data_IF_421682900467
#
_entry.id   IF_421682900467
#
_cell.length_a   1.000
_cell.length_b   1.000
_cell.length_c   1.000
_cell.angle_alpha   90.00
_cell.angle_beta   90.00
_cell.angle_gamma   90.00
#
_symmetry.space_group_name_H-M   'P 1'
#
loop_
_entity.id
_entity.type
_entity.pdbx_description
1 polymer ?
#
# COMPACT_ATOMS: atom_id res chain seq x y z
N UNK A 1 -12.22 8.66 -10.33
CA UNK A 1 -12.93 7.87 -9.73
C UNK A 1 -13.02 6.23 -10.03
N UNK A 2 -12.07 6.19 -10.73
CA UNK A 2 -11.56 4.22 -10.99
C UNK A 2 -10.20 3.85 -9.68
N UNK A 3 -10.10 5.16 -8.98
CA UNK A 3 -9.09 4.69 -8.40
C UNK A 3 -9.26 4.29 -7.03
N UNK A 4 -10.61 4.31 -6.76
CA UNK A 4 -11.44 4.03 -5.20
C UNK A 4 -12.16 2.72 -5.56
N UNK A 5 -12.07 2.37 -6.56
CA UNK A 5 -12.99 1.05 -7.34
C UNK A 5 -12.35 -0.21 -6.94
N UNK A 6 -12.82 -1.38 -6.14
CA UNK A 6 -11.88 -2.29 -6.00
C UNK A 6 -13.24 -3.51 -5.94
N UNK A 7 -13.24 -4.65 -6.37
CA UNK A 7 -14.53 -5.74 -6.34
C UNK A 7 -14.45 -5.89 -5.16
N UNK A 8 -15.58 -6.64 -4.83
CA UNK A 8 -16.13 -6.83 -2.87
C UNK A 8 -14.99 -8.16 -3.16
N UNK A 9 -14.65 -9.27 -3.60
CA UNK A 9 -13.36 -10.50 -3.64
C UNK A 9 -12.29 -10.01 -2.99
N UNK A 10 -11.88 -8.75 -4.26
CA UNK A 10 -10.47 -8.25 -3.68
C UNK A 10 -10.58 -7.61 -2.45
N UNK A 11 -11.64 -6.70 -2.23
CA UNK A 11 -11.90 -6.18 -0.88
C UNK A 11 -11.65 -7.11 0.52
N UNK A 12 -12.26 -8.37 0.42
CA UNK A 12 -11.82 -9.15 1.24
C UNK A 12 -10.69 -9.96 1.44
N UNK A 13 -10.02 -10.28 0.52
CA UNK A 13 -8.39 -10.15 0.58
C UNK A 13 -7.25 -9.28 1.03
N UNK A 14 -8.00 -8.09 0.76
CA UNK A 14 -7.15 -7.11 1.30
C UNK A 14 -7.33 -6.81 2.44
N UNK A 15 -8.61 -6.85 2.88
CA UNK A 15 -8.43 -6.87 4.97
C UNK A 15 -8.33 -7.92 5.46
N UNK A 16 -8.21 -8.86 4.69
CA UNK A 16 -7.49 -10.68 5.49
C UNK A 16 -6.09 -10.17 5.36
N UNK A 17 -5.05 -9.24 4.64
CA UNK A 17 -4.16 -8.90 4.27
C UNK A 17 -3.96 -7.95 5.66
N UNK A 18 -4.19 -6.88 5.38
CA UNK A 18 -4.62 -5.99 6.36
C UNK A 18 -4.52 -6.48 7.58
N UNK A 19 -5.24 -7.12 8.55
CA UNK A 19 -5.67 -7.66 9.88
C UNK A 19 -4.57 -9.16 9.73
N UNK A 20 -3.68 -9.77 8.98
CA UNK A 20 -2.87 -10.62 8.99
C UNK A 20 -2.09 -10.46 10.45
N UNK A 21 -1.27 -11.37 10.74
CA UNK A 21 0.05 -11.22 11.80
C UNK A 21 1.08 -11.28 10.78
N UNK A 22 1.05 -11.20 9.55
CA UNK A 22 2.43 -11.20 8.76
C UNK A 22 3.08 -9.58 9.20
N UNK A 23 4.47 -9.76 8.48
CA UNK A 23 5.38 -8.14 8.44
C UNK A 23 4.32 -7.41 7.59
N UNK A 24 4.21 -6.13 8.38
CA UNK A 24 3.64 -4.94 7.31
C UNK A 24 4.28 -4.95 6.23
N UNK A 25 5.64 -4.96 5.75
CA UNK A 25 6.21 -4.91 4.54
C UNK A 25 5.76 -6.21 3.12
N UNK A 26 5.25 -7.23 4.02
CA UNK A 26 5.00 -8.51 3.18
C UNK A 26 3.36 -8.32 2.60
N UNK A 27 2.77 -7.95 3.49
CA UNK A 27 1.23 -7.79 3.37
C UNK A 27 0.63 -6.97 2.54
N UNK A 28 1.51 -5.69 2.75
CA UNK A 28 1.42 -4.63 1.78
C UNK A 28 1.94 -4.30 0.33
N UNK A 29 2.96 -5.52 0.46
CA UNK A 29 3.70 -5.74 -1.01
C UNK A 29 2.69 -6.71 -1.50
N UNK A 30 2.09 -7.52 -1.24
CA UNK A 30 1.11 -8.60 -1.43
C UNK A 30 -0.27 -7.64 -1.86
N UNK A 31 -1.14 -6.69 -1.62
CA UNK A 31 -1.84 -5.47 -1.78
C UNK A 31 -1.31 -5.31 -2.95
N UNK A 32 -0.49 -4.43 -3.41
CA UNK A 32 0.22 -3.88 -4.21
C UNK A 32 0.40 -4.98 -5.77
N UNK A 33 1.04 -6.08 -5.13
CA UNK A 33 1.07 -7.36 -6.26
C UNK A 33 -0.80 -7.64 -6.75
N UNK A 34 -1.54 -7.70 -6.15
CA UNK A 34 -3.07 -8.02 -5.98
C UNK A 34 -3.65 -6.76 -7.08
N UNK A 35 -3.42 -5.18 -6.27
CA UNK A 35 -3.83 -4.07 -7.50
C UNK A 35 -3.64 -4.31 -8.56
N UNK A 36 -1.97 -4.47 -9.32
CA UNK A 36 -1.10 -4.13 -10.25
C UNK A 36 -1.82 -5.43 -11.08
N UNK A 37 -2.11 -6.87 -10.60
CA UNK A 37 -2.71 -8.05 -11.48
C UNK A 37 -4.14 -7.59 -11.72
N UNK A 38 -4.65 -6.77 -11.02
CA UNK A 38 -6.41 -6.52 -11.51
C UNK A 38 -6.07 -5.16 -12.30
N UNK A 39 -5.17 -4.28 -12.53
CA UNK A 39 -4.97 -3.40 -13.45
C UNK A 39 -5.23 -3.78 -15.15
N UNK A 40 -4.04 -5.09 -15.40
CA UNK A 40 -3.85 -5.54 -16.21
C UNK A 40 -4.58 -6.64 -16.79
N UNK A 41 -4.86 -7.82 -15.90
CA UNK A 41 -5.69 -9.08 -16.10
C UNK A 41 -7.20 -8.96 -15.59
N UNK A 42 -7.80 -9.56 -16.26
CA UNK A 42 -9.37 -9.44 -16.19
C UNK A 42 -9.78 -11.14 -15.67
N UNK A 43 -8.68 -12.33 -15.68
CA UNK A 43 -8.92 -13.36 -15.12
C UNK A 43 -9.63 -13.08 -13.81
N UNK A 44 -11.10 -14.18 -13.50
CA UNK A 44 -11.39 -14.34 -12.27
C UNK A 44 -10.79 -15.67 -11.51
N UNK A 45 -9.75 -15.00 -10.72
CA UNK A 45 -9.80 -16.39 -9.98
C UNK A 45 -10.13 -16.47 -8.37
N UNK A 46 -10.34 -17.90 -7.74
CA UNK A 46 -11.10 -17.89 -6.63
C UNK A 46 -10.03 -16.81 -5.71
N UNK A 47 -11.25 -16.43 -4.78
CA UNK A 47 -10.01 -15.09 -4.04
C UNK A 47 -9.08 -16.20 -3.04
N UNK A 48 -9.21 -16.99 -2.42
CA UNK A 48 -8.50 -17.80 -1.74
C UNK A 48 -6.83 -18.09 -2.54
N UNK A 49 -6.92 -18.10 -4.07
CA UNK A 49 -6.09 -18.85 -5.01
C UNK A 49 -5.09 -17.41 -4.93
N UNK A 50 -5.86 -16.11 -5.13
CA UNK A 50 -5.39 -14.99 -5.79
C UNK A 50 -4.69 -14.22 -4.18
N UNK A 51 -5.48 -14.79 -3.38
CA UNK A 51 -4.81 -14.43 -1.88
C UNK A 51 -3.25 -15.23 -1.77
N UNK A 52 -3.81 -16.19 -1.89
CA UNK A 52 -2.28 -17.15 -1.63
C UNK A 52 -1.33 -17.00 -2.68
N UNK A 53 -1.44 -16.83 -4.00
CA UNK A 53 -0.36 -16.24 -5.33
C UNK A 53 -0.34 -15.00 -4.63
N UNK A 54 -0.52 -13.91 -4.25
CA UNK A 54 -0.53 -12.74 -4.42
C UNK A 54 1.06 -12.52 -2.40
N UNK A 55 0.32 -13.53 -1.75
CA UNK A 55 1.75 -13.18 -0.87
C UNK A 55 2.64 -14.34 -1.13
N UNK A 56 2.72 -15.29 -2.03
CA UNK A 56 3.92 -16.80 -2.56
C UNK A 56 4.83 -15.56 -3.43
N UNK A 57 4.33 -14.90 -4.33
CA UNK A 57 5.05 -14.27 -5.18
C UNK A 57 5.47 -12.89 -4.07
N UNK A 58 5.54 -12.32 -3.12
CA UNK A 58 5.92 -11.13 -2.44
C UNK A 58 6.53 -12.04 -1.14
N UNK A 59 6.56 -13.24 -1.06
CA UNK A 59 7.26 -13.74 -0.24
C UNK A 59 8.87 -14.13 -0.89
N UNK A 60 8.75 -14.62 -1.98
CA UNK A 60 9.74 -14.95 -2.93
C UNK A 60 10.82 -13.66 -3.22
N UNK A 61 9.68 -12.81 -3.57
CA UNK A 61 10.80 -11.54 -3.91
C UNK A 61 11.35 -10.73 -3.20
N UNK A 62 10.55 -10.66 -1.66
CA UNK A 62 11.25 -10.04 -0.17
C UNK A 62 12.45 -11.12 0.29
N UNK A 63 12.70 -12.10 -0.21
CA UNK A 63 13.84 -13.14 0.58
C UNK A 63 13.36 -13.56 2.20
N UNK A 64 12.22 -14.04 2.56
CA UNK A 64 12.16 -14.31 3.88
C UNK A 64 12.18 -15.63 4.15
N UNK A 65 13.20 -15.44 5.13
CA UNK A 65 13.66 -16.49 5.54
C UNK A 65 12.79 -17.86 6.05
N UNK A 66 11.61 -17.71 6.43
CA UNK A 66 10.46 -18.87 6.59
C UNK A 66 9.37 -18.83 5.70
N UNK A 67 9.66 -18.52 4.88
CA UNK A 67 8.22 -18.21 3.70
C UNK A 67 7.56 -19.58 3.49
N UNK A 68 8.12 -20.39 3.16
CA UNK A 68 7.79 -21.68 3.27
C UNK A 68 7.13 -22.26 4.29
N UNK A 69 7.54 -21.84 5.63
CA UNK A 69 6.57 -22.51 6.88
C UNK A 69 5.30 -21.56 7.41
N UNK A 70 6.05 -20.45 6.88
CA UNK A 70 4.48 -19.78 6.30
C UNK A 70 3.34 -20.01 5.67
N UNK A 71 3.60 -20.10 4.29
CA UNK A 71 2.57 -20.68 2.91
C UNK A 71 2.38 -21.95 3.85
N UNK A 72 2.87 -22.69 4.42
CA UNK A 72 2.84 -23.99 4.64
C UNK A 72 1.25 -24.26 5.53
N UNK A 73 1.49 -23.03 6.00
CA UNK A 73 -0.03 -22.81 7.87
C UNK A 73 -1.07 -22.49 6.86
N UNK A 74 -1.38 -21.85 5.64
CA UNK A 74 -2.51 -20.63 5.03
C UNK A 74 -2.75 -22.15 4.43
N UNK A 75 -1.72 -22.36 2.81
CA UNK A 75 -1.92 -23.67 1.77
C UNK A 75 -3.28 -24.75 1.98
N UNK A 76 -3.43 -25.09 3.25
CA UNK A 76 -4.45 -26.05 3.40
C UNK A 76 -5.85 -25.88 2.98
N UNK A 77 -6.35 -24.86 2.04
CA UNK A 77 -7.58 -24.47 1.44
C UNK A 77 -7.69 -24.81 0.37
N UNK A 78 -6.94 -24.43 -0.96
CA UNK A 78 -6.26 -24.84 -2.06
C UNK A 78 -5.44 -25.42 -2.85
N UNK A 79 -5.89 -26.05 -3.69
CA UNK A 79 -4.60 -26.72 -4.61
C UNK A 79 -3.38 -25.44 -5.08
N UNK A 80 -2.34 -26.30 -4.91
CA UNK A 80 -0.99 -26.03 -5.23
C UNK A 80 -0.55 -25.55 -6.72
N UNK A 81 -1.47 -26.49 -7.51
CA UNK A 81 -0.80 -26.19 -8.68
C UNK A 81 -2.12 -25.05 -9.28
N UNK A 82 -3.44 -24.63 -8.86
CA UNK A 82 -3.71 -23.20 -8.81
C UNK A 82 -3.20 -21.67 -8.57
N UNK A 83 -2.65 -22.43 -7.35
CA UNK A 83 -1.50 -20.84 -6.80
C UNK A 83 -0.74 -21.20 -7.40
N UNK A 84 0.09 -22.22 -8.12
CA UNK A 84 1.47 -22.17 -9.20
C UNK A 84 1.49 -21.50 -10.01
N UNK A 85 -0.22 -22.04 -11.08
CA UNK A 85 -0.38 -21.31 -11.94
C UNK A 85 -0.93 -19.89 -12.07
N UNK A 86 -1.35 -19.24 -11.38
CA UNK A 86 -2.03 -18.22 -10.68
C UNK A 86 -0.28 -17.15 -10.29
N UNK A 87 1.12 -17.44 -9.85
CA UNK A 87 1.85 -16.76 -9.58
C UNK A 87 2.47 -16.52 -10.54
N UNK A 88 2.35 -17.58 -11.82
CA UNK A 88 3.48 -17.70 -13.16
C UNK A 88 2.87 -16.17 -13.98
N UNK A 89 1.22 -16.29 -14.24
CA UNK A 89 1.25 -15.11 -14.27
C UNK A 89 1.15 -13.69 -13.62
N UNK A 90 1.06 -13.59 -12.39
CA UNK A 90 1.71 -12.76 -11.77
C UNK A 90 3.38 -11.84 -11.92
N UNK A 91 4.11 -12.85 -12.26
CA UNK A 91 5.19 -12.93 -13.09
C UNK A 91 5.53 -12.02 -14.14
N UNK A 92 4.72 -12.59 -15.22
CA UNK A 92 4.22 -11.65 -16.42
C UNK A 92 4.10 -10.06 -16.30
N UNK A 93 2.63 -10.07 -15.08
CA UNK A 93 2.47 -8.88 -15.09
C UNK A 93 3.15 -7.72 -14.25
N UNK A 94 3.23 -8.28 -13.26
CA UNK A 94 3.89 -7.44 -12.05
C UNK A 94 4.91 -7.01 -12.02
N UNK A 95 5.75 -6.05 -12.33
CA UNK A 95 7.47 -5.29 -12.33
C UNK A 95 7.88 -5.95 -11.12
N UNK A 96 9.44 -6.07 -11.30
CA UNK A 96 9.76 -6.36 -10.54
C UNK A 96 10.12 -5.38 -9.54
N UNK A 97 9.81 -4.23 -9.27
CA UNK A 97 10.20 -3.09 -8.84
C UNK A 97 9.18 -2.04 -8.33
N UNK A 98 8.41 -3.01 -7.15
CA UNK A 98 7.17 -2.68 -6.46
C UNK A 98 7.73 -1.71 -5.68
N UNK A 99 7.41 -0.30 -5.10
CA UNK A 99 7.74 0.46 -3.91
C UNK A 99 6.31 0.28 -2.76
N UNK A 100 6.42 0.37 -1.77
CA UNK A 100 5.69 0.43 -0.72
C UNK A 100 5.41 2.18 -0.48
N UNK A 101 4.31 2.71 -0.23
CA UNK A 101 3.78 3.85 0.50
C UNK A 101 4.98 4.53 1.18
N UNK A 102 5.18 3.49 2.21
CA UNK A 102 6.23 4.16 3.42
C UNK A 102 7.72 3.85 3.24
N UNK A 103 7.85 3.28 2.04
CA UNK A 103 9.29 3.66 1.59
C UNK A 103 9.12 4.85 1.01
N UNK A 104 8.29 5.75 -0.15
CA UNK A 104 8.18 7.08 -0.71
C UNK A 104 8.19 8.03 0.87
N UNK A 105 7.64 7.88 1.72
CA UNK A 105 7.23 8.43 3.11
C UNK A 105 8.82 8.81 3.62
N UNK A 106 9.52 7.97 3.58
CA UNK A 106 11.39 8.21 3.98
C UNK A 106 11.49 9.28 3.01
N UNK A 107 11.36 9.46 1.64
CA UNK A 107 12.23 10.40 0.95
C UNK A 107 11.17 11.17 0.62
N UNK A 108 9.77 11.63 1.07
CA UNK A 108 9.01 12.64 1.35
C UNK A 108 9.40 13.45 2.34
N UNK A 109 9.37 12.84 3.62
CA UNK A 109 9.84 13.60 4.97
C UNK A 109 11.49 14.08 4.87
N UNK A 110 11.99 13.91 4.16
CA UNK A 110 13.52 13.95 3.77
C UNK A 110 13.70 15.48 3.34
N UNK A 111 12.75 15.59 1.97
CA UNK A 111 12.20 16.62 1.44
C UNK A 111 11.97 17.82 1.92
N UNK A 112 11.17 17.31 3.08
CA UNK A 112 10.10 18.52 3.63
C UNK A 112 11.81 18.81 5.17
N UNK A 113 12.55 17.70 5.41
CA UNK A 113 13.45 17.78 6.91
C UNK A 113 14.62 19.48 6.21
N UNK A 114 14.43 19.36 4.94
CA UNK A 114 15.68 20.19 4.54
C UNK A 114 14.90 21.52 4.85
N UNK A 115 13.98 21.68 4.78
CA UNK A 115 13.30 23.14 4.89
C UNK A 115 13.31 23.70 6.10
N UNK A 116 14.02 22.81 7.10
CA UNK A 116 14.64 23.92 8.40
C UNK A 116 13.31 23.89 9.28
N UNK A 117 12.39 24.38 9.31
CA UNK A 117 11.36 25.05 10.41
C UNK A 117 10.48 23.94 11.16
N UNK A 118 10.32 22.80 10.49
CA UNK A 118 9.14 22.16 10.87
C UNK A 118 8.77 20.83 11.43
N UNK A 119 9.77 20.46 11.81
CA UNK A 119 10.03 18.81 12.06
C UNK A 119 10.54 18.47 13.70
N UNK A 120 10.76 19.38 14.60
CA UNK A 120 11.76 18.92 15.49
C UNK A 120 10.65 18.50 16.51
N UNK A 121 9.50 19.05 17.02
CA UNK A 121 8.34 18.80 18.58
C UNK A 121 7.42 17.62 17.71
N UNK A 122 7.18 17.26 16.70
CA UNK A 122 5.89 16.58 16.25
C UNK A 122 6.14 15.74 15.16
N UNK A 123 7.58 15.24 15.04
CA UNK A 123 7.91 14.39 14.07
C UNK A 123 7.18 12.82 14.23
N UNK A 124 7.13 12.08 15.64
CA UNK A 124 7.03 11.02 15.96
C UNK A 124 5.30 11.01 15.92
N UNK A 125 4.57 11.99 15.89
CA UNK A 125 3.04 12.31 16.06
C UNK A 125 3.03 11.80 14.40
N UNK A 126 3.58 13.35 13.57
CA UNK A 126 3.09 13.26 11.78
C UNK A 126 3.92 11.75 11.74
N UNK A 127 4.28 11.13 11.88
CA UNK A 127 4.53 9.67 11.41
C UNK A 127 3.72 8.77 11.79
N UNK A 128 4.02 8.87 13.12
CA UNK A 128 2.87 7.56 13.18
C UNK A 128 1.02 7.92 12.39
N UNK A 129 0.82 9.37 12.34
CA UNK A 129 -0.47 9.68 11.54
C UNK A 129 -0.34 9.33 10.47
N UNK A 130 1.15 9.37 9.60
CA UNK A 130 1.13 8.94 8.25
C UNK A 130 1.11 7.49 7.83
N UNK A 131 1.67 6.79 8.95
CA UNK A 131 1.44 5.05 8.95
C UNK A 131 -0.07 4.54 9.36
N UNK A 132 -0.86 5.29 9.92
CA UNK A 132 -2.25 5.24 10.25
C UNK A 132 -3.17 5.43 8.75
N UNK A 133 -2.61 6.62 8.13
CA UNK A 133 -3.60 6.91 6.98
C UNK A 133 -3.03 5.88 6.00
N UNK A 134 -1.52 5.52 5.74
CA UNK A 134 -1.06 4.75 4.83
C UNK A 134 -2.17 3.27 4.15
N UNK A 135 -2.69 3.22 5.58
CA UNK A 135 -3.38 1.63 5.95
C UNK A 135 -4.95 1.90 4.99
N UNK A 136 -5.20 3.29 5.13
CA UNK A 136 -6.44 3.32 4.10
C UNK A 136 -6.19 3.69 2.72
N UNK A 137 -5.17 3.77 2.06
CA UNK A 137 -4.47 3.66 0.97
C UNK A 137 -4.27 2.79 0.13
N UNK A 138 -3.88 1.60 1.07
CA UNK A 138 -3.52 0.57 0.46
C UNK A 138 -5.09 -0.21 0.43
N UNK A 139 -6.01 0.09 0.51
CA UNK A 139 -7.46 -0.36 0.28
C UNK A 139 -8.06 -0.11 -0.91
N UNK A 140 -7.18 0.36 -1.67
CA UNK A 140 -7.34 1.30 -2.89
C UNK A 140 -6.51 1.63 -3.86
N UNK A 141 -6.60 1.66 -5.56
CA UNK A 141 -5.47 1.56 -6.42
C UNK A 141 -4.05 3.06 -6.00
N UNK A 142 -4.95 3.51 -5.15
CA UNK A 142 -3.92 4.96 -4.47
C UNK A 142 -2.33 4.24 -4.31
N UNK A 143 -2.47 3.14 -4.14
CA UNK A 143 -0.94 2.52 -3.45
C UNK A 143 -0.41 1.97 -4.82
N UNK A 144 -0.58 2.09 -6.01
CA UNK A 144 0.14 2.13 -6.78
C UNK A 144 0.42 3.51 -7.70
N UNK A 145 0.62 4.40 -7.11
CA UNK A 145 1.19 5.75 -6.79
C UNK A 145 1.90 5.84 -5.92
N UNK A 146 2.61 5.32 -5.05
CA UNK A 146 3.51 5.37 -3.94
C UNK A 146 4.17 6.75 -3.32
N UNK A 147 5.19 7.83 -4.30
CA UNK A 147 5.20 9.22 -4.13
C UNK A 147 4.06 9.66 -3.87
N UNK A 148 3.30 10.00 -4.56
CA UNK A 148 2.00 10.82 -5.17
C UNK A 148 1.10 10.35 -3.64
N UNK A 149 0.74 8.99 -2.96
CA UNK A 149 0.21 8.64 -2.10
C UNK A 149 1.34 9.18 -1.06
N UNK A 150 2.21 9.09 -0.67
CA UNK A 150 3.00 9.27 0.11
C UNK A 150 2.82 10.60 0.49
N UNK A 151 3.30 11.88 -0.23
CA UNK A 151 2.79 12.77 -0.54
C UNK A 151 1.75 13.59 0.46
N UNK A 152 0.76 13.24 -0.26
CA UNK A 152 -0.68 13.26 -0.11
C UNK A 152 -1.42 12.89 1.58
N UNK A 153 -0.68 12.00 1.92
CA UNK A 153 -0.49 11.08 3.39
C UNK A 153 0.43 12.41 4.28
N UNK A 154 1.40 12.49 3.71
CA UNK A 154 2.35 13.81 4.88
C UNK A 154 1.26 14.97 4.48
N UNK A 155 0.83 15.32 3.70
CA UNK A 155 0.49 17.05 4.06
C UNK A 155 -0.81 16.58 4.75
N UNK A 156 -1.58 15.50 4.53
CA UNK A 156 -3.07 15.54 5.51
C UNK A 156 -2.19 15.26 7.43
N UNK A 157 -1.04 14.74 7.75
CA UNK A 157 -0.62 14.29 8.40
C UNK A 157 -0.17 15.63 9.18
N UNK A 158 0.09 16.51 8.15
CA UNK A 158 1.16 18.02 8.82
C UNK A 158 -0.28 19.07 9.50
N UNK A 159 -1.75 18.86 8.41
CA UNK A 159 -2.74 19.30 8.95
C UNK A 159 -3.24 18.83 10.14
N UNK A 160 -3.04 18.11 10.50
CA UNK A 160 -4.23 17.19 11.56
C UNK A 160 -2.87 17.00 12.89
N UNK A 161 -1.91 17.82 12.54
CA UNK A 161 -0.98 17.86 13.84
C UNK A 161 -0.53 19.71 13.99
N UNK A 162 -1.50 20.33 13.42
CA UNK A 162 -1.33 21.59 13.32
C UNK A 162 0.09 22.20 12.95
N UNK A 163 0.78 21.66 12.17
CA UNK A 163 2.08 22.14 11.78
C UNK A 163 2.23 23.16 10.56
N UNK A 164 3.05 23.78 10.68
CA UNK A 164 2.58 24.94 9.29
C UNK A 164 3.18 24.00 7.95
N UNK A 165 2.24 24.63 6.83
CA UNK A 165 2.72 24.20 5.38
C UNK A 165 2.90 25.16 4.59
N UNK A 166 2.83 26.49 4.89
CA UNK A 166 3.01 27.49 3.75
C UNK A 166 3.90 27.31 2.72
N UNK A 167 5.28 26.63 3.33
CA UNK A 167 6.52 27.16 2.25
C UNK A 167 6.73 25.24 1.76
N UNK A 168 5.45 24.48 1.34
CA UNK A 168 5.36 23.23 0.78
C UNK A 168 5.88 23.54 -0.52
N UNK A 169 6.98 22.09 -1.21
CA UNK A 169 7.25 22.36 -2.80
C UNK A 169 6.24 22.14 -3.39
N UNK A 170 6.15 22.59 -4.93
CA UNK A 170 5.20 22.42 -5.61
C UNK A 170 4.56 21.38 -5.94
N UNK A 171 5.64 20.23 -5.87
CA UNK A 171 4.75 18.39 -6.18
C UNK A 171 3.69 18.60 -4.99
N UNK A 172 3.63 19.22 -3.67
CA UNK A 172 2.52 18.53 -2.92
C UNK A 172 1.34 19.73 -3.51
N UNK A 173 1.61 20.80 -4.17
CA UNK A 173 0.54 21.04 -4.67
C UNK A 173 -0.14 20.56 -6.10
N UNK A 174 0.03 18.53 -6.55
CA UNK A 174 -0.34 18.23 -7.54
C UNK A 174 -1.83 18.19 -7.37
N UNK A 175 -2.56 17.64 -8.48
CA UNK A 175 -4.02 17.96 -8.51
C UNK A 175 -4.32 16.12 -7.88
N UNK A 176 -3.31 15.23 -8.13
CA UNK A 176 -3.66 14.09 -7.51
C UNK A 176 -3.26 13.97 -6.12
N UNK A 177 -2.49 14.69 -5.66
CA UNK A 177 -2.22 15.20 -4.29
C UNK A 177 -3.20 15.34 -3.33
N UNK A 178 -3.77 16.51 -3.89
CA UNK A 178 -5.10 17.38 -3.47
C UNK A 178 -6.03 15.98 -3.18
N UNK A 179 -6.70 15.40 -4.47
CA UNK A 179 -7.39 14.42 -4.38
C UNK A 179 -7.66 13.18 -3.21
N UNK A 180 -6.27 12.89 -3.46
CA UNK A 180 -5.98 12.03 -2.19
C UNK A 180 -6.24 12.81 -0.72
N UNK A 181 -5.35 13.84 -0.43
CA UNK A 181 -5.96 14.46 1.06
C UNK A 181 -7.34 14.53 1.25
N UNK A 182 -8.36 14.54 0.05
CA UNK A 182 -9.83 15.04 0.21
C UNK A 182 -10.51 13.79 0.23
N UNK A 183 -10.17 12.60 -0.25
CA UNK A 183 -10.07 11.23 0.33
C UNK A 183 -10.13 10.94 1.60
N UNK A 184 -8.61 11.14 2.04
CA UNK A 184 -8.60 11.13 3.69
C UNK A 184 -9.14 11.28 4.61
N UNK A 185 -9.37 12.73 4.10
CA UNK A 185 -10.22 13.59 5.18
C UNK A 185 -11.87 13.44 5.25
N UNK A 186 -12.21 12.76 4.22
CA UNK A 186 -13.48 12.36 4.49
C UNK A 186 -14.03 10.49 5.18
N UNK A 187 -12.63 10.44 5.12
CA UNK A 187 -12.53 8.79 5.53
C UNK A 187 -12.10 9.38 7.16
N UNK A 188 -11.46 10.01 7.64
CA UNK A 188 -10.94 10.13 8.74
C UNK A 188 -11.54 11.43 9.69
N UNK A 189 -12.86 11.86 8.95
CA UNK A 189 -13.73 12.59 9.61
C UNK A 189 -15.15 11.99 9.95
N UNK A 190 -15.25 10.76 9.86
CA UNK A 190 -16.35 9.86 9.95
C UNK A 190 -15.76 9.29 11.79
#
# INVERSE_FOLDING_TARGET
>A
MDMLLVDDDDKEIIDRLLASKLPRSLSRHAIIVLHCFRTVCKVKFHPSVLFYSCLSYSLKWRVYADGEGLLAKYSHEVDINDITACEMLLHEVVRQNVLLIEACLRSVLFEISQLGTIFRSDRERVIQMCLHLSSELYKTRWCLLPETSARGILLLALEKCNVDVNDLPSTFKQPMVIDIVQYLRVRFSQ
#
